data_IF_440767209189
#
_entry.id   IF_440767209189
#
_cell.length_a   1.000
_cell.length_b   1.000
_cell.length_c   1.000
_cell.angle_alpha   90.00
_cell.angle_beta   90.00
_cell.angle_gamma   90.00
#
_symmetry.space_group_name_H-M   'P 1'
#
loop_
_entity.id
_entity.type
_entity.pdbx_description
1 polymer ?
#
# COMPACT_ATOMS: atom_id res chain seq x y z
N UNK A 1 17.70 -38.51 17.25
CA UNK A 1 17.31 -37.43 16.58
C UNK A 1 16.16 -36.32 17.41
N UNK A 2 15.57 -35.65 18.19
CA UNK A 2 14.77 -34.93 18.93
C UNK A 2 14.10 -34.13 17.58
N UNK A 3 12.33 -34.75 17.44
CA UNK A 3 11.60 -34.09 16.32
C UNK A 3 11.60 -32.05 16.54
N UNK A 4 11.36 -32.13 15.31
CA UNK A 4 11.56 -30.54 15.11
C UNK A 4 10.20 -29.92 16.04
N UNK A 5 10.15 -28.90 16.82
CA UNK A 5 9.43 -28.51 17.79
C UNK A 5 8.98 -27.60 16.97
N UNK A 6 7.40 -27.97 16.35
CA UNK A 6 6.31 -27.26 15.65
C UNK A 6 5.27 -26.14 16.36
N UNK A 7 4.95 -25.24 15.58
CA UNK A 7 3.63 -24.85 16.71
C UNK A 7 2.26 -25.36 16.17
N UNK A 8 1.21 -26.09 17.24
CA UNK A 8 0.28 -26.51 16.40
C UNK A 8 -0.36 -25.27 15.39
N UNK A 9 -0.79 -26.11 14.40
CA UNK A 9 -1.88 -25.59 13.27
C UNK A 9 -3.10 -24.76 14.03
N UNK A 10 -3.70 -23.86 12.99
CA UNK A 10 -4.95 -23.40 13.34
C UNK A 10 -5.63 -24.06 13.69
N UNK A 11 -7.04 -23.41 13.99
CA UNK A 11 -8.29 -24.53 13.61
C UNK A 11 -8.67 -24.44 11.82
N UNK A 12 -9.16 -25.57 11.59
CA UNK A 12 -10.01 -25.16 9.57
C UNK A 12 -10.22 -24.08 10.04
N UNK A 13 -10.05 -23.28 8.72
CA UNK A 13 -10.46 -22.16 8.07
C UNK A 13 -12.22 -21.97 7.80
N UNK A 14 -12.73 -20.83 8.21
CA UNK A 14 -14.27 -20.97 7.52
C UNK A 14 -14.37 -21.25 6.26
N UNK A 15 -15.56 -21.39 6.29
CA UNK A 15 -16.03 -22.25 4.88
C UNK A 15 -17.11 -21.55 4.41
N UNK A 16 -17.63 -21.37 2.94
CA UNK A 16 -18.87 -20.88 2.80
C UNK A 16 -20.22 -21.44 3.00
N UNK A 17 -20.38 -22.94 3.46
CA UNK A 17 -21.20 -23.86 3.75
C UNK A 17 -21.05 -23.81 5.44
N UNK A 18 -20.12 -23.30 6.05
CA UNK A 18 -20.33 -23.16 7.77
C UNK A 18 -21.24 -21.74 8.09
N UNK A 19 -21.03 -21.07 7.08
CA UNK A 19 -22.00 -19.21 7.29
C UNK A 19 -23.02 -19.58 6.47
N UNK A 20 -23.05 -19.90 5.50
CA UNK A 20 -24.47 -20.46 5.09
C UNK A 20 -25.62 -21.56 5.88
N UNK A 21 -25.10 -22.31 6.56
CA UNK A 21 -25.68 -23.25 8.29
C UNK A 21 -25.98 -22.51 9.18
N UNK A 22 -25.27 -21.15 9.63
CA UNK A 22 -25.47 -20.53 10.70
C UNK A 22 -26.58 -19.63 11.02
N UNK A 23 -27.32 -19.69 11.58
CA UNK A 23 -28.76 -19.51 11.78
C UNK A 23 -28.41 -17.91 12.56
N UNK A 24 -27.06 -18.44 13.87
CA UNK A 24 -26.81 -17.10 14.83
C UNK A 24 -25.94 -16.00 13.65
N UNK A 25 -25.86 -14.73 13.94
CA UNK A 25 -25.27 -13.70 13.49
C UNK A 25 -24.61 -12.52 14.45
N UNK A 26 -23.20 -12.60 14.66
CA UNK A 26 -22.75 -11.84 15.97
C UNK A 26 -22.89 -10.11 15.26
N UNK A 27 -23.05 -9.39 16.64
CA UNK A 27 -23.55 -7.89 16.53
C UNK A 27 -22.17 -7.40 15.33
N UNK A 28 -22.90 -6.36 14.29
CA UNK A 28 -21.43 -5.65 13.87
C UNK A 28 -20.86 -4.85 14.86
N UNK A 29 -21.51 -4.31 16.06
CA UNK A 29 -20.43 -3.41 16.79
C UNK A 29 -19.19 -4.57 17.59
N UNK A 30 -18.93 -5.88 17.73
CA UNK A 30 -18.49 -6.70 18.55
C UNK A 30 -17.70 -7.36 17.13
N UNK A 31 -17.61 -7.09 15.93
CA UNK A 31 -16.76 -7.68 15.03
C UNK A 31 -16.24 -6.54 14.40
N UNK A 32 -16.66 -5.62 14.55
CA UNK A 32 -15.94 -4.17 14.08
C UNK A 32 -14.31 -4.20 15.68
N UNK A 33 -14.83 -4.24 16.58
CA UNK A 33 -14.21 -4.05 17.62
C UNK A 33 -12.88 -4.60 17.34
N UNK A 34 -13.52 -6.27 17.38
CA UNK A 34 -12.34 -7.15 17.43
C UNK A 34 -11.40 -7.16 16.36
N UNK A 35 -11.43 -6.21 14.95
CA UNK A 35 -11.30 -6.15 14.22
C UNK A 35 -10.23 -4.56 13.98
N UNK A 36 -10.98 -3.97 14.47
CA UNK A 36 -9.85 -2.03 15.13
C UNK A 36 -8.83 -3.19 15.92
N UNK A 37 -9.55 -3.57 16.87
CA UNK A 37 -8.11 -3.95 18.09
C UNK A 37 -6.81 -5.44 17.19
N UNK A 38 -7.19 -5.84 17.01
CA UNK A 38 -6.88 -6.67 16.55
C UNK A 38 -5.10 -6.05 15.32
N UNK A 39 -6.49 -5.56 14.45
CA UNK A 39 -5.62 -4.80 13.60
C UNK A 39 -4.17 -3.91 14.15
N UNK A 40 -5.05 -2.79 14.95
CA UNK A 40 -3.61 -2.25 16.42
C UNK A 40 -2.99 -3.13 16.24
N UNK A 41 -3.43 -4.25 17.30
CA UNK A 41 -2.28 -5.21 17.68
C UNK A 41 -1.17 -5.59 16.95
N UNK A 42 -1.61 -6.39 15.74
CA UNK A 42 -0.61 -7.00 14.74
C UNK A 42 0.34 -5.66 13.85
N UNK A 43 -0.08 -4.27 14.45
CA UNK A 43 0.37 -3.52 13.64
C UNK A 43 1.67 -2.99 14.73
N UNK A 44 1.19 -2.75 15.54
CA UNK A 44 2.37 -3.12 16.67
C UNK A 44 3.48 -3.89 16.51
N UNK A 45 2.48 -4.61 16.96
CA UNK A 45 3.94 -6.42 17.13
C UNK A 45 4.93 -6.37 16.17
N UNK A 46 4.71 -6.14 14.91
CA UNK A 46 5.59 -5.82 13.50
C UNK A 46 6.24 -4.60 13.41
N UNK A 47 5.86 -3.46 14.23
CA UNK A 47 6.89 -2.31 14.51
C UNK A 47 7.68 -2.84 15.20
N UNK A 48 7.44 -3.06 16.38
CA UNK A 48 8.06 -3.27 17.39
C UNK A 48 9.46 -4.46 17.09
N UNK A 49 9.40 -5.23 15.75
CA UNK A 49 9.88 -6.22 16.37
C UNK A 49 10.82 -6.74 14.65
N UNK A 50 11.75 -6.57 14.42
CA UNK A 50 12.55 -7.35 13.55
C UNK A 50 12.46 -8.68 13.08
N UNK A 51 11.56 -9.52 13.82
CA UNK A 51 10.92 -11.07 13.54
C UNK A 51 10.41 -11.09 12.32
N UNK A 52 10.00 -10.16 12.11
CA UNK A 52 9.15 -10.23 10.55
C UNK A 52 9.63 -9.69 9.58
N UNK A 53 10.66 -9.14 9.71
CA UNK A 53 11.95 -8.31 8.68
C UNK A 53 10.99 -6.84 8.73
N UNK A 54 12.01 -5.90 8.53
CA UNK A 54 11.63 -4.88 8.04
C UNK A 54 10.24 -4.29 7.42
N UNK A 55 9.37 -4.01 7.89
CA UNK A 55 7.92 -3.30 7.64
C UNK A 55 8.25 -2.58 6.52
N UNK A 56 7.76 -3.16 5.16
CA UNK A 56 7.42 -2.25 3.81
C UNK A 56 6.68 -1.42 3.96
N UNK A 57 6.60 -0.22 4.19
CA UNK A 57 5.76 0.44 4.31
C UNK A 57 5.53 1.47 3.27
N UNK A 58 4.88 0.66 2.18
CA UNK A 58 4.57 1.48 0.86
C UNK A 58 3.00 1.12 0.93
N UNK A 59 2.77 3.29 1.29
CA UNK A 59 1.64 3.83 1.42
C UNK A 59 0.22 3.57 -0.05
N UNK A 60 1.13 3.14 -1.18
CA UNK A 60 0.16 2.46 -2.25
C UNK A 60 0.61 0.91 -2.30
N UNK A 61 0.60 0.13 -1.45
CA UNK A 61 0.14 -1.48 -1.62
C UNK A 61 -0.80 -1.90 -0.71
N UNK A 62 -1.81 -2.37 -0.34
CA UNK A 62 -2.86 -2.56 0.15
C UNK A 62 -2.53 -3.25 1.43
N UNK A 63 -1.96 -3.69 2.31
CA UNK A 63 -0.81 -3.91 3.18
C UNK A 63 -2.11 -3.94 4.63
N UNK A 64 -1.78 -4.72 5.91
CA UNK A 64 -2.86 -4.68 7.04
C UNK A 64 -2.52 -2.93 7.53
N UNK A 65 -1.35 -2.32 7.55
CA UNK A 65 -1.49 -1.18 7.93
C UNK A 65 -1.76 0.10 7.26
N UNK A 66 -1.69 -0.06 5.75
CA UNK A 66 -2.63 1.11 4.69
C UNK A 66 -3.80 0.23 4.58
N UNK A 67 -4.56 -0.58 4.59
CA UNK A 67 -5.99 -0.42 5.18
C UNK A 67 -6.46 0.15 6.49
N UNK A 68 -5.99 -0.23 7.39
CA UNK A 68 -6.39 0.16 8.22
C UNK A 68 -5.86 1.72 8.33
N UNK A 69 -5.10 2.03 8.48
CA UNK A 69 -4.51 3.94 8.22
C UNK A 69 -6.16 4.59 7.10
N UNK A 70 -6.11 3.94 6.23
CA UNK A 70 -7.05 4.15 5.78
C UNK A 70 -8.23 4.27 6.20
N UNK A 71 -8.89 3.45 6.89
CA UNK A 71 -9.87 3.60 7.52
C UNK A 71 -10.08 4.27 8.70
N UNK A 72 -9.41 4.61 9.43
CA UNK A 72 -9.00 5.63 10.57
C UNK A 72 -9.13 6.73 10.16
N UNK A 73 -8.68 6.59 8.88
CA UNK A 73 -8.59 8.28 7.93
C UNK A 73 -9.29 8.82 7.28
N UNK A 74 -10.91 7.93 7.29
CA UNK A 74 -12.19 8.10 6.63
C UNK A 74 -12.25 7.76 5.10
N UNK A 75 -10.97 7.16 4.97
CA UNK A 75 -11.07 7.01 3.21
C UNK A 75 -11.51 5.79 2.89
N UNK A 76 -12.76 5.57 1.45
CA UNK A 76 -13.10 4.51 1.07
C UNK A 76 -12.29 3.69 0.88
N UNK A 77 -12.58 2.30 0.85
CA UNK A 77 -12.10 1.21 0.06
C UNK A 77 -12.43 1.51 -2.05
N UNK A 78 -12.07 0.61 -2.73
CA UNK A 78 -12.98 0.45 -3.80
C UNK A 78 -14.38 0.17 -3.91
N UNK A 79 -14.76 0.95 -4.94
CA UNK A 79 -16.47 0.36 -5.33
C UNK A 79 -16.43 -0.91 -5.08
N UNK A 80 -17.96 -1.68 -4.60
CA UNK A 80 -18.49 -2.67 -5.12
C UNK A 80 -19.12 -2.68 -5.99
N UNK A 81 -19.40 -1.70 -7.04
CA UNK A 81 -19.80 -1.92 -8.35
C UNK A 81 -19.00 -2.95 -9.40
N UNK A 82 -20.06 -3.36 -10.01
CA UNK A 82 -19.40 -4.10 -10.80
C UNK A 82 -17.95 -3.57 -12.28
N UNK A 83 -17.19 -3.94 -12.56
CA UNK A 83 -16.03 -3.36 -13.21
C UNK A 83 -16.48 -2.01 -14.12
N UNK A 84 -17.93 -3.02 -15.28
CA UNK A 84 -18.36 -2.11 -16.22
C UNK A 84 -19.68 -0.89 -15.70
N UNK A 85 -19.51 -0.59 -14.57
CA UNK A 85 -19.56 0.21 -14.03
C UNK A 85 -18.74 1.40 -13.85
N UNK A 86 -17.45 0.86 -13.45
CA UNK A 86 -16.31 1.72 -13.18
C UNK A 86 -15.73 2.30 -14.53
N UNK A 87 -15.91 3.75 -14.06
CA UNK A 87 -15.50 4.77 -14.80
C UNK A 87 -14.03 5.29 -14.09
N UNK A 88 -13.10 5.82 -15.43
CA UNK A 88 -12.23 6.19 -14.35
C UNK A 88 -12.14 7.49 -13.85
N UNK A 89 -12.92 7.89 -13.97
CA UNK A 89 -13.85 9.38 -13.64
C UNK A 89 -14.96 9.02 -12.00
N UNK A 90 -15.32 8.16 -11.84
CA UNK A 90 -15.88 7.48 -10.92
C UNK A 90 -14.96 6.81 -9.91
N UNK A 91 -13.97 6.17 -10.41
CA UNK A 91 -12.65 6.01 -9.31
C UNK A 91 -11.79 6.92 -9.04
N UNK A 92 -11.32 7.90 -9.66
CA UNK A 92 -11.09 9.01 -9.22
C UNK A 92 -11.70 10.12 -8.42
N UNK A 93 -13.01 10.25 -8.49
CA UNK A 93 -13.90 10.84 -7.63
C UNK A 93 -14.00 10.25 -6.30
N UNK A 94 -14.33 8.99 -6.14
CA UNK A 94 -14.62 8.16 -4.85
C UNK A 94 -13.31 8.02 -4.27
N UNK A 95 -11.83 8.09 -5.13
CA UNK A 95 -10.64 8.01 -4.24
C UNK A 95 -10.58 9.43 -3.30
N UNK A 96 -11.21 10.84 -3.76
CA UNK A 96 -10.96 11.56 -2.83
C UNK A 96 -12.27 11.69 -1.63
N UNK A 97 -12.99 11.20 -1.99
CA UNK A 97 -14.40 10.71 -1.08
C UNK A 97 -13.35 10.45 0.43
N UNK A 98 -14.07 11.51 1.02
CA UNK A 98 -13.42 10.80 3.11
C UNK A 98 -15.44 11.02 3.38
N UNK A 99 -15.55 10.04 4.44
CA UNK A 99 -16.34 9.88 5.34
C UNK A 99 -16.04 10.76 7.08
N UNK A 100 -16.83 11.65 7.54
CA UNK A 100 -16.17 11.73 8.90
C UNK A 100 -16.95 10.79 9.76
N UNK A 101 -17.41 10.12 9.41
CA UNK A 101 -17.44 9.02 10.85
C UNK A 101 -16.35 8.55 10.91
N UNK A 102 -16.49 7.77 12.16
CA UNK A 102 -15.03 7.33 13.25
C UNK A 102 -15.56 6.03 12.67
N UNK A 103 -14.13 4.92 12.82
CA UNK A 103 -14.08 4.07 12.10
C UNK A 103 -14.51 2.85 12.62
N UNK A 104 -14.54 3.39 14.22
CA UNK A 104 -15.61 2.66 14.91
C UNK A 104 -17.19 2.09 14.79
N UNK A 105 -17.45 3.39 14.26
CA UNK A 105 -18.82 3.28 13.58
C UNK A 105 -19.61 3.43 12.32
N UNK A 106 -18.54 2.95 11.79
CA UNK A 106 -18.65 2.61 9.98
C UNK A 106 -19.19 1.93 10.08
N UNK A 107 -20.40 0.92 8.82
CA UNK A 107 -20.71 -0.11 8.30
C UNK A 107 -19.90 -1.07 8.54
N UNK A 108 -19.96 -2.41 8.91
CA UNK A 108 -19.24 -3.46 9.03
C UNK A 108 -18.75 -3.90 7.68
N UNK A 109 -19.44 -3.76 6.73
CA UNK A 109 -19.21 -4.27 4.87
C UNK A 109 -17.64 -3.22 4.53
N UNK A 110 -17.33 -1.88 5.64
CA UNK A 110 -16.58 -1.21 5.27
C UNK A 110 -14.95 -1.55 5.59
N UNK A 111 -15.34 -2.97 6.21
CA UNK A 111 -13.95 -3.71 7.21
C UNK A 111 -13.35 -5.05 6.54
N UNK A 112 -14.40 -5.20 5.42
CA UNK A 112 -14.49 -6.57 4.21
C UNK A 112 -12.88 -6.67 3.92
N UNK A 113 -11.80 -5.78 3.46
CA UNK A 113 -10.75 -5.44 3.33
C UNK A 113 -9.63 -5.88 4.21
N UNK A 114 -10.14 -4.66 5.14
CA UNK A 114 -8.90 -5.47 6.52
C UNK A 114 -9.31 -6.57 7.20
N UNK A 115 -10.39 -6.86 7.29
CA UNK A 115 -10.50 -8.46 7.53
C UNK A 115 -9.66 -9.43 6.88
N UNK A 116 -9.75 -9.00 5.42
CA UNK A 116 -8.75 -10.17 4.21
C UNK A 116 -7.24 -10.16 5.04
N UNK A 117 -6.40 -8.79 4.69
CA UNK A 117 -5.34 -8.53 5.67
C UNK A 117 -5.28 -8.93 6.93
N UNK A 118 -6.02 -8.65 7.47
CA UNK A 118 -5.46 -9.31 9.01
C UNK A 118 -5.71 -10.68 8.99
N UNK A 119 -6.69 -11.70 8.35
CA UNK A 119 -6.50 -13.56 8.34
C UNK A 119 -5.28 -13.61 7.25
N UNK A 120 -4.49 -12.49 6.67
CA UNK A 120 -3.26 -13.15 6.11
C UNK A 120 -2.00 -12.76 6.81
N UNK A 121 -2.18 -11.66 7.24
CA UNK A 121 -1.04 -11.09 8.58
C UNK A 121 -0.80 -12.26 9.67
N UNK A 122 -2.05 -13.09 10.10
CA UNK A 122 -2.08 -13.68 11.25
C UNK A 122 -1.24 -15.24 10.76
N UNK A 123 -1.59 -15.62 9.49
CA UNK A 123 -1.06 -17.00 8.42
C UNK A 123 -0.06 -16.40 8.20
N UNK A 124 0.64 -15.34 7.66
CA UNK A 124 1.92 -15.22 7.64
C UNK A 124 2.85 -15.10 8.95
N UNK A 125 2.92 -14.30 9.89
CA UNK A 125 3.14 -14.47 11.31
C UNK A 125 3.05 -15.99 11.62
N UNK A 126 2.40 -16.91 11.60
CA UNK A 126 2.55 -18.26 11.77
C UNK A 126 2.97 -18.73 11.45
N UNK A 127 3.20 -18.84 9.84
CA UNK A 127 4.60 -19.43 8.90
C UNK A 127 5.35 -18.96 9.35
N UNK A 128 6.19 -17.70 9.42
CA UNK A 128 7.50 -17.22 9.83
C UNK A 128 7.83 -17.58 11.41
N UNK A 129 7.21 -17.59 12.08
CA UNK A 129 7.31 -18.44 13.77
C UNK A 129 7.92 -19.64 13.63
N UNK A 130 7.34 -20.83 12.49
CA UNK A 130 7.50 -22.28 12.33
C UNK A 130 8.34 -22.43 11.62
N UNK A 131 8.73 -21.26 10.42
CA UNK A 131 10.18 -20.91 9.76
C UNK A 131 11.20 -20.89 10.96
N UNK A 132 11.41 -20.28 11.66
CA UNK A 132 12.27 -19.58 12.24
C UNK A 132 12.90 -20.97 13.19
N UNK A 133 12.06 -21.28 14.34
CA UNK A 133 11.38 -22.68 15.08
C UNK A 133 12.25 -23.58 14.29
N UNK A 134 11.72 -24.21 13.06
CA UNK A 134 12.39 -25.09 12.11
C UNK A 134 14.11 -24.86 11.98
N UNK A 135 14.56 -23.54 11.66
CA UNK A 135 15.93 -23.71 11.71
C UNK A 135 16.48 -23.33 12.55
N UNK A 136 15.86 -23.66 13.79
CA UNK A 136 16.40 -23.38 15.81
C UNK A 136 17.07 -21.92 15.46
N UNK A 137 16.62 -21.15 14.42
CA UNK A 137 16.93 -19.73 15.18
C UNK A 137 16.51 -19.29 16.68
N UNK A 138 15.18 -19.43 16.82
CA UNK A 138 14.91 -19.35 18.50
C UNK A 138 14.10 -21.03 19.02
N UNK A 139 13.96 -20.45 20.36
CA UNK A 139 13.01 -21.40 20.50
C UNK A 139 11.82 -21.28 21.08
N UNK A 140 10.84 -21.94 21.58
CA UNK A 140 9.74 -21.68 21.66
C UNK A 140 9.18 -20.61 22.77
N UNK A 141 10.19 -20.65 24.20
CA UNK A 141 10.20 -19.76 25.03
C UNK A 141 11.04 -18.78 24.75
N UNK A 142 11.49 -18.12 23.72
CA UNK A 142 12.20 -17.23 23.15
C UNK A 142 10.85 -15.78 23.19
N UNK A 143 11.17 -14.60 23.59
CA UNK A 143 10.61 -13.49 23.80
C UNK A 143 10.82 -13.00 22.16
N UNK A 144 9.54 -12.21 21.21
CA UNK A 144 9.62 -11.89 20.24
C UNK A 144 10.64 -10.80 20.19
N UNK A 145 10.30 -10.21 20.97
CA UNK A 145 11.29 -8.65 20.81
C UNK A 145 11.95 -8.24 22.18
N UNK A 146 12.26 -7.47 22.40
CA UNK A 146 12.78 -7.34 23.75
C UNK A 146 11.26 -6.54 24.95
N UNK A 147 11.46 -7.90 25.81
CA UNK A 147 10.37 -7.01 27.03
C UNK A 147 8.94 -7.77 26.24
N UNK A 148 8.86 -8.25 25.00
CA UNK A 148 7.22 -8.65 24.31
C UNK A 148 7.06 -10.61 25.01
N UNK A 149 6.05 -10.76 23.77
CA UNK A 149 5.29 -12.51 24.34
C UNK A 149 6.36 -12.88 24.00
N UNK A 150 6.56 -14.09 24.42
CA UNK A 150 7.10 -15.48 23.87
C UNK A 150 6.54 -15.73 22.47
N UNK A 151 6.95 -16.83 21.70
CA UNK A 151 6.59 -17.64 20.43
C UNK A 151 5.38 -18.12 20.97
N UNK A 152 5.17 -18.70 22.27
CA UNK A 152 4.50 -19.68 22.62
C UNK A 152 3.26 -18.61 23.02
N UNK A 153 3.25 -17.60 24.15
CA UNK A 153 2.46 -16.34 24.53
C UNK A 153 1.61 -15.96 22.85
N UNK A 154 2.44 -15.39 21.70
CA UNK A 154 2.09 -15.03 20.79
C UNK A 154 1.09 -15.78 19.96
N UNK A 155 1.70 -17.08 19.83
CA UNK A 155 1.05 -18.36 19.33
C UNK A 155 -0.42 -18.86 20.04
N UNK A 156 -0.38 -18.51 21.23
CA UNK A 156 -1.83 -18.57 22.13
C UNK A 156 -2.40 -17.60 21.78
N UNK A 157 -2.15 -16.18 21.84
CA UNK A 157 -3.22 -14.62 21.45
C UNK A 157 -3.52 -14.95 19.81
N UNK A 158 -2.82 -14.94 19.10
CA UNK A 158 -3.14 -15.46 17.77
C UNK A 158 -4.32 -16.50 17.26
N UNK A 159 -4.08 -17.58 18.24
CA UNK A 159 -4.94 -18.89 17.69
C UNK A 159 -6.77 -18.40 18.23
N UNK A 160 -6.46 -17.76 19.55
CA UNK A 160 -7.74 -16.89 19.91
C UNK A 160 -8.51 -16.02 19.05
N UNK A 161 -7.56 -15.51 18.49
CA UNK A 161 -8.05 -13.90 17.25
C UNK A 161 -8.86 -14.94 16.13
N UNK A 162 -7.56 -16.07 15.14
CA UNK A 162 -7.75 -16.85 14.72
C UNK A 162 -9.41 -17.44 14.88
N UNK A 163 -9.60 -17.95 16.28
CA UNK A 163 -11.06 -18.67 16.27
C UNK A 163 -12.26 -17.59 16.25
N UNK A 164 -12.32 -16.43 16.69
CA UNK A 164 -12.85 -15.66 16.91
C UNK A 164 -13.25 -15.25 15.18
N UNK A 165 -12.48 -14.81 14.63
CA UNK A 165 -12.39 -14.22 12.95
C UNK A 165 -13.18 -15.91 12.54
N UNK A 166 -12.76 -17.08 12.96
CA UNK A 166 -13.21 -17.96 11.86
C UNK A 166 -14.96 -18.54 12.69
N UNK A 167 -15.20 -18.28 13.70
CA UNK A 167 -17.32 -18.60 14.28
C UNK A 167 -17.83 -18.27 13.03
N UNK A 168 -18.75 -19.30 12.75
CA UNK A 168 -19.94 -18.93 11.86
C UNK A 168 -20.43 -17.87 11.81
N UNK A 169 -20.77 -17.01 13.01
CA UNK A 169 -21.75 -16.28 13.58
C UNK A 169 -21.15 -14.68 12.96
N UNK A 170 -19.56 -14.86 13.48
CA UNK A 170 -18.99 -13.85 12.58
C UNK A 170 -19.05 -13.70 11.40
N UNK A 171 -18.71 -14.63 10.28
CA UNK A 171 -18.66 -15.15 8.96
C UNK A 171 -20.24 -14.52 8.30
N UNK A 172 -20.52 -14.86 9.00
CA UNK A 172 -22.53 -14.37 8.76
C UNK A 172 -22.68 -12.92 9.00
N UNK A 173 -22.41 -12.61 10.08
CA UNK A 173 -21.96 -11.34 10.00
C UNK A 173 -21.68 -10.23 8.69
N UNK A 174 -20.66 -10.63 8.79
CA UNK A 174 -19.41 -10.14 7.67
C UNK A 174 -20.47 -10.41 5.94
N UNK A 175 -20.80 -11.14 6.16
CA UNK A 175 -21.23 -11.40 4.78
C UNK A 175 -22.71 -10.96 4.83
N UNK A 176 -23.96 -11.19 5.51
CA UNK A 176 -24.52 -10.71 5.50
C UNK A 176 -24.40 -8.60 4.81
N UNK A 177 -23.51 -8.03 5.69
CA UNK A 177 -23.60 -6.65 5.54
C UNK A 177 -22.58 -6.61 4.07
N UNK A 178 -21.90 -7.13 4.07
CA UNK A 178 -21.53 -6.98 2.93
C UNK A 178 -22.60 -6.79 1.80
N UNK A 179 -23.46 -8.48 1.16
CA UNK A 179 -24.32 -8.54 0.92
C UNK A 179 -25.41 -7.46 0.78
N UNK A 180 -26.08 -6.89 1.95
CA UNK A 180 -26.52 -5.76 1.99
C UNK A 180 -25.74 -4.49 1.44
N UNK A 181 -24.77 -3.90 1.64
CA UNK A 181 -23.97 -3.08 1.05
C UNK A 181 -23.86 -2.72 -0.60
N UNK A 182 -23.89 -4.23 -1.04
CA UNK A 182 -23.37 -4.23 -2.32
C UNK A 182 -24.95 -4.16 -2.95
N UNK A 183 -26.29 -4.43 -2.42
CA UNK A 183 -27.31 -4.62 -2.84
C UNK A 183 -27.76 -2.62 -2.94
N UNK A 184 -27.48 -1.99 -1.45
CA UNK A 184 -27.13 -0.76 -1.84
C UNK A 184 -26.85 0.28 -2.61
N UNK A 185 -25.66 -0.45 -3.09
CA UNK A 185 -24.70 0.66 -3.69
C UNK A 185 -25.33 0.35 -5.19
N UNK A 186 -25.72 -1.23 -5.50
CA UNK A 186 -26.42 -1.39 -7.19
C UNK A 186 -27.88 -0.41 -6.95
N UNK A 187 -28.60 -0.48 -5.73
CA UNK A 187 -29.82 0.48 -5.54
C UNK A 187 -29.64 2.00 -6.26
N UNK A 188 -28.43 2.31 -5.33
CA UNK A 188 -28.27 4.09 -5.39
C UNK A 188 -27.59 4.26 -7.27
N UNK A 189 -26.79 3.42 -7.62
CA UNK A 189 -26.81 3.07 -9.03
C UNK A 189 -27.40 3.15 -10.14
N UNK A 190 -28.55 2.59 -9.62
CA UNK A 190 -30.29 2.41 -10.53
C UNK A 190 -30.62 3.78 -10.52
N UNK A 191 -30.87 4.43 -9.14
CA UNK A 191 -31.29 5.42 -9.13
C UNK A 191 -30.39 7.00 -9.93
N UNK A 192 -29.27 6.36 -9.74
CA UNK A 192 -28.22 7.60 -10.32
C UNK A 192 -28.48 7.60 -12.08
N UNK A 193 -28.76 6.37 -12.66
CA UNK A 193 -28.51 5.63 -13.81
C UNK A 193 -30.25 6.65 -14.35
N UNK A 194 -31.03 6.39 -13.75
CA UNK A 194 -32.76 7.33 -13.88
C UNK A 194 -32.41 8.60 -13.86
N UNK A 195 -31.82 9.63 -13.19
CA UNK A 195 -31.26 10.78 -13.17
C UNK A 195 -31.19 11.04 -14.38
N UNK A 196 -30.29 10.32 -15.04
CA UNK A 196 -29.38 10.61 -16.10
C UNK A 196 -30.21 10.37 -17.56
N UNK A 197 -31.52 9.61 -17.19
CA UNK A 197 -31.87 9.21 -18.36
C UNK A 197 -31.92 7.91 -19.14
N UNK A 198 -30.80 7.41 -18.55
CA UNK A 198 -30.23 6.17 -19.01
C UNK A 198 -31.32 4.77 -18.46
N UNK A 199 -31.98 5.15 -17.83
CA UNK A 199 -32.91 4.19 -17.40
C UNK A 199 -34.46 4.77 -16.89
N UNK A 200 -35.34 4.20 -17.15
CA UNK A 200 -36.84 4.97 -17.23
C UNK A 200 -36.92 4.73 -15.80
N UNK A 201 -37.98 4.99 -15.42
CA UNK A 201 -38.97 4.85 -14.04
C UNK A 201 -39.33 3.88 -13.63
N UNK A 202 -40.00 2.49 -14.77
CA UNK A 202 -40.50 1.62 -14.58
C UNK A 202 -39.48 0.88 -14.62
N UNK A 203 -38.45 0.10 -15.73
CA UNK A 203 -37.19 -0.41 -15.16
C UNK A 203 -36.70 -0.87 -13.77
N UNK A 204 -36.19 0.90 -13.39
CA UNK A 204 -35.60 0.85 -12.55
C UNK A 204 -36.36 0.13 -11.01
N UNK A 205 -37.83 0.66 -10.97
CA UNK A 205 -38.73 -0.40 -9.92
C UNK A 205 -38.33 -1.57 -9.98
N UNK A 206 -38.36 -2.33 -11.22
CA UNK A 206 -38.47 -3.79 -11.51
C UNK A 206 -37.37 -4.06 -11.09
N UNK A 207 -35.65 -3.11 -11.27
CA UNK A 207 -34.81 -3.46 -11.01
C UNK A 207 -34.12 -3.66 -9.72
N UNK A 208 -35.31 -2.80 -9.07
CA UNK A 208 -34.70 -2.65 -7.70
C UNK A 208 -35.98 -3.47 -6.75
N UNK A 209 -37.04 -4.16 -7.40
CA UNK A 209 -38.10 -5.29 -6.56
C UNK A 209 -36.97 -6.52 -7.17
N UNK A 210 -36.26 -6.35 -7.78
CA UNK A 210 -35.53 -7.93 -7.96
C UNK A 210 -34.14 -7.87 -6.89
N UNK A 211 -33.50 -6.77 -6.94
CA UNK A 211 -32.28 -6.87 -6.50
C UNK A 211 -32.46 -7.45 -4.66
N UNK A 212 -33.38 -7.03 -4.38
CA UNK A 212 -34.18 -7.60 -2.93
C UNK A 212 -35.08 -8.52 -2.41
N UNK A 213 -35.54 -9.22 -3.95
CA UNK A 213 -35.80 -10.36 -3.60
C UNK A 213 -35.24 -11.42 -3.18
N UNK A 214 -35.89 -12.90 -2.21
CA UNK A 214 -34.72 -13.19 -1.34
C UNK A 214 -34.04 -14.47 -2.77
N UNK A 215 -34.23 -14.65 -3.71
CA UNK A 215 -33.48 -15.23 -4.42
C UNK A 215 -32.67 -14.47 -5.05
N UNK A 216 -32.85 -13.36 -5.31
CA UNK A 216 -31.92 -12.70 -6.47
C UNK A 216 -30.72 -12.42 -5.05
N UNK A 217 -31.03 -11.98 -3.67
CA UNK A 217 -30.64 -11.05 -3.57
C UNK A 217 -29.23 -12.46 -2.69
N UNK A 218 -29.76 -13.60 -2.57
CA UNK A 218 -28.61 -14.62 -2.07
C UNK A 218 -27.81 -14.85 -3.20
N UNK A 219 -28.17 -14.56 -4.31
CA UNK A 219 -26.96 -14.54 -5.86
C UNK A 219 -26.13 -13.99 -5.48
N UNK A 220 -26.29 -12.64 -4.50
CA UNK A 220 -25.17 -11.65 -4.74
C UNK A 220 -23.91 -12.08 -3.57
N UNK A 221 -23.00 -11.81 -4.38
CA UNK A 221 -21.59 -12.79 -3.68
C UNK A 221 -21.16 -11.54 -2.12
N UNK A 222 -21.67 -12.30 -1.24
CA UNK A 222 -21.23 -11.79 0.29
C UNK A 222 -19.59 -11.62 0.60
N UNK A 223 -19.43 -12.32 1.47
CA UNK A 223 -17.78 -12.72 1.83
C UNK A 223 -17.11 -13.58 0.73
N UNK A 224 -15.89 -13.01 0.66
CA UNK A 224 -15.12 -14.16 -0.34
C UNK A 224 -14.45 -14.84 1.04
N UNK A 225 -14.38 -16.22 0.52
CA UNK A 225 -14.08 -17.27 1.56
C UNK A 225 -12.55 -17.49 1.19
N UNK A 226 -12.07 -16.95 1.36
CA UNK A 226 -10.35 -16.79 0.89
C UNK A 226 -9.73 -17.36 2.21
N UNK A 227 -10.19 -17.44 3.15
CA UNK A 227 -9.69 -18.00 4.75
C UNK A 227 -8.60 -19.07 4.32
N UNK A 228 -9.17 -20.02 3.59
CA UNK A 228 -7.88 -21.04 3.15
C UNK A 228 -6.90 -20.66 2.01
N UNK A 229 -7.17 -19.93 1.62
CA UNK A 229 -5.68 -19.25 0.66
C UNK A 229 -4.35 -19.09 1.23
N UNK A 230 -3.10 -19.10 0.43
CA UNK A 230 -1.81 -18.85 1.03
C UNK A 230 -2.01 -16.85 1.54
N UNK A 231 -1.25 -16.50 2.28
CA UNK A 231 -1.10 -15.35 2.39
C UNK A 231 -0.40 -14.52 1.34
N UNK A 232 -0.15 -15.01 0.44
CA UNK A 232 0.42 -14.10 -0.56
C UNK A 232 -0.62 -14.08 -1.84
N UNK A 233 -1.89 -15.21 -1.63
CA UNK A 233 -2.63 -15.20 -2.71
C UNK A 233 -3.52 -14.10 -2.32
N UNK A 234 -4.21 -13.78 -0.99
CA UNK A 234 -4.72 -12.84 -0.48
C UNK A 234 -4.06 -11.59 -0.65
N UNK A 235 -3.17 -11.54 -0.32
CA UNK A 235 -2.15 -10.38 -0.68
C UNK A 235 -2.61 -9.88 -2.60
N UNK A 236 -2.32 -10.39 -3.23
CA UNK A 236 -2.75 -10.26 -4.83
C UNK A 236 -3.75 -10.13 -4.91
N UNK A 237 -4.75 -10.50 -4.59
CA UNK A 237 -6.29 -10.35 -4.75
C UNK A 237 -6.78 -8.75 -4.33
N UNK A 238 -6.08 -8.49 -3.20
CA UNK A 238 -6.02 -7.37 -2.97
C UNK A 238 -5.41 -6.02 -3.45
N UNK A 239 -3.94 -6.44 -4.20
CA UNK A 239 -3.41 -5.54 -4.55
C UNK A 239 -3.92 -5.37 -6.02
N UNK A 240 -4.71 -6.64 -6.75
CA UNK A 240 -5.76 -6.25 -7.58
C UNK A 240 -6.86 -5.38 -7.90
N UNK A 241 -7.61 -5.62 -6.95
CA UNK A 241 -8.53 -4.97 -6.09
C UNK A 241 -8.61 -3.33 -6.04
N UNK A 242 -7.15 -2.98 -5.13
CA UNK A 242 -6.64 -1.73 -5.03
C UNK A 242 -6.24 -0.96 -6.05
N UNK A 243 -5.20 -2.00 -7.18
CA UNK A 243 -4.46 -1.67 -8.32
C UNK A 243 -4.84 -0.33 -9.22
N UNK A 244 -6.02 -0.14 -9.33
CA UNK A 244 -6.39 1.79 -9.83
C UNK A 244 -6.28 2.54 -9.19
N UNK A 245 -7.26 2.36 -8.26
CA UNK A 245 -7.45 3.21 -6.95
C UNK A 245 -6.11 3.22 -6.81
N UNK A 246 -5.07 3.19 -5.76
CA UNK A 246 -4.17 3.16 -5.23
C UNK A 246 -2.32 3.99 -6.36
N UNK A 247 -2.77 3.77 -7.79
CA UNK A 247 -1.88 4.01 -9.19
C UNK A 247 -2.37 5.59 -9.17
N UNK A 248 -3.49 6.16 -8.56
CA UNK A 248 -4.26 7.53 -9.37
C UNK A 248 -3.78 8.20 -7.50
N UNK A 249 -3.87 7.51 -6.77
CA UNK A 249 -3.27 7.85 -5.15
C UNK A 249 -2.15 8.33 -5.32
N UNK A 250 -0.90 7.63 -5.85
CA UNK A 250 0.23 7.65 -6.27
C UNK A 250 0.87 8.71 -7.05
N UNK A 251 0.31 8.42 -8.66
CA UNK A 251 0.12 9.45 -9.40
C UNK A 251 -0.20 11.03 -8.63
N UNK A 252 -1.47 11.67 -8.11
CA UNK A 252 -1.93 12.56 -7.39
C UNK A 252 -0.49 13.27 -6.11
N UNK A 253 0.05 12.26 -5.51
CA UNK A 253 0.70 12.35 -4.50
C UNK A 253 2.43 13.07 -5.14
N UNK A 254 2.53 12.26 -5.95
CA UNK A 254 4.19 12.69 -7.20
C UNK A 254 3.44 14.02 -7.61
N UNK A 255 2.47 14.61 -8.45
CA UNK A 255 2.23 15.49 -8.77
C UNK A 255 2.50 16.52 -7.49
N UNK A 256 1.46 16.37 -6.25
CA UNK A 256 1.85 17.30 -5.23
C UNK A 256 3.18 17.58 -4.89
N UNK A 257 4.10 16.69 -4.29
CA UNK A 257 5.23 16.74 -4.32
C UNK A 257 6.02 17.50 -5.34
N UNK A 258 5.82 17.42 -6.77
CA UNK A 258 6.49 17.89 -7.14
C UNK A 258 5.98 19.89 -7.33
N UNK A 259 4.99 20.37 -7.30
CA UNK A 259 4.29 21.35 -6.89
C UNK A 259 4.62 22.19 -5.84
N UNK A 260 4.90 21.25 -4.84
CA UNK A 260 5.12 21.68 -3.54
C UNK A 260 6.83 22.20 -3.75
N UNK A 261 7.80 21.29 -4.66
CA UNK A 261 9.10 21.43 -4.72
C UNK A 261 9.74 22.70 -5.55
N UNK A 262 8.66 23.10 -6.63
CA UNK A 262 7.97 24.44 -7.21
C UNK A 262 8.46 25.49 -6.62
N UNK A 263 6.91 25.59 -5.77
CA UNK A 263 6.94 26.50 -5.07
C UNK A 263 7.75 26.58 -3.86
N UNK A 264 8.52 25.59 -3.26
CA UNK A 264 10.26 26.10 -2.55
C UNK A 264 11.29 26.70 -2.91
N UNK A 265 11.37 25.70 -4.54
CA UNK A 265 12.24 26.64 -4.98
C UNK A 265 11.95 28.39 -5.52
N UNK A 266 10.85 28.26 -5.98
CA UNK A 266 10.29 29.96 -5.81
C UNK A 266 10.97 31.22 -4.51
N UNK A 267 9.88 30.44 -3.80
CA UNK A 267 10.62 30.88 -2.81
C UNK A 267 11.58 30.86 -1.71
N UNK A 268 12.89 30.02 -2.47
CA UNK A 268 14.07 30.66 -2.37
C UNK A 268 14.85 31.27 -3.09
N UNK A 269 14.50 31.04 -4.14
CA UNK A 269 14.71 32.57 -4.98
C UNK A 269 14.25 34.39 -4.55
N UNK A 270 13.32 33.89 -4.39
CA UNK A 270 12.44 35.34 -3.82
C UNK A 270 13.32 35.99 -2.83
N UNK A 271 13.53 35.07 -2.16
CA UNK A 271 14.68 35.15 -0.49
C UNK A 271 15.46 35.86 -0.95
N UNK A 272 16.45 35.00 -2.13
CA UNK A 272 17.83 35.76 -2.71
C UNK A 272 18.17 36.65 -3.42
N UNK A 273 16.68 37.06 -4.01
CA UNK A 273 16.67 38.27 -4.67
C UNK A 273 16.63 39.01 -3.54
N UNK A 274 15.87 39.49 -2.56
CA UNK A 274 15.70 40.15 -1.89
C UNK A 274 16.84 40.29 -0.83
N UNK A 275 17.96 39.54 -0.61
CA UNK A 275 19.08 39.39 0.30
C UNK A 275 19.88 40.22 -0.62
N UNK A 276 19.85 39.67 -2.05
CA UNK A 276 20.82 40.62 -2.79
C UNK A 276 20.49 42.29 -2.87
N UNK A 277 19.20 42.26 -3.42
CA UNK A 277 18.42 44.04 -3.08
C UNK A 277 19.14 44.46 -2.20
N UNK A 278 18.97 43.65 -0.65
CA UNK A 278 19.22 44.48 0.52
C UNK A 278 20.95 44.74 0.61
N UNK A 279 21.46 43.43 0.20
CA UNK A 279 22.94 44.37 0.03
C UNK A 279 23.07 45.18 -0.62
N UNK A 280 22.59 45.16 -1.88
CA UNK A 280 23.48 46.32 -2.73
C UNK A 280 23.13 47.46 -2.38
N UNK A 281 21.45 47.81 -2.18
CA UNK A 281 20.96 48.92 -1.43
C UNK A 281 21.82 49.15 0.05
N UNK A 282 23.42 48.74 0.40
CA UNK A 282 23.95 49.17 1.77
C UNK A 282 24.91 50.04 1.13
N UNK A 283 25.67 49.83 -0.34
CA UNK A 283 26.63 49.97 -0.71
C UNK A 283 26.56 51.63 -1.83
N UNK A 284 25.52 52.40 -1.81
CA UNK A 284 24.97 53.07 -2.18
C UNK A 284 25.31 54.62 -1.38
N UNK A 285 25.23 54.30 0.06
CA UNK A 285 24.74 55.16 0.99
C UNK A 285 25.98 56.09 1.66
N UNK A 286 27.21 55.47 1.21
CA UNK A 286 28.37 56.58 1.52
C UNK A 286 29.40 56.60 0.34
N UNK A 287 29.28 57.28 -0.69
CA UNK A 287 29.73 58.22 -1.70
C UNK A 287 28.68 58.91 -2.05
N UNK A 288 28.73 60.17 -1.20
CA UNK A 288 28.53 61.08 -1.21
C UNK A 288 28.80 62.28 -2.76
N UNK A 289 28.13 62.81 -3.37
CA UNK A 289 28.06 64.07 -3.60
C UNK A 289 29.84 64.78 -4.62
N UNK A 290 28.57 64.29 -5.89
CA UNK A 290 29.40 65.20 -6.88
C UNK A 290 28.82 65.33 -8.17
N UNK A 291 27.40 66.24 -8.58
CA UNK A 291 27.77 67.05 -9.85
C UNK A 291 27.11 66.67 -11.15
N UNK A 292 26.47 66.98 -11.92
CA UNK A 292 25.75 67.71 -12.83
C UNK A 292 24.84 66.77 -13.75
N UNK A 293 23.70 67.54 -13.87
CA UNK A 293 22.62 67.62 -14.84
C UNK A 293 23.23 67.50 -16.15
N UNK A 294 23.24 66.43 -17.12
CA UNK A 294 22.95 66.38 -18.45
C UNK A 294 22.49 65.87 -18.34
N UNK A 295 20.60 66.56 -19.03
CA UNK A 295 19.73 66.00 -20.25
C UNK A 295 20.47 65.56 -21.64
N UNK A 296 20.38 63.93 -21.60
CA UNK A 296 20.59 63.68 -22.79
C UNK A 296 19.69 63.17 -23.33
N UNK A 297 18.77 63.30 -24.57
CA UNK A 297 17.82 62.75 -25.01
C UNK A 297 18.06 61.24 -26.08
N UNK A 298 17.91 60.23 -25.79
CA UNK A 298 18.65 59.00 -26.35
C UNK A 298 18.02 57.90 -26.66
N UNK A 299 17.05 57.97 -27.60
CA UNK A 299 16.30 56.56 -28.09
C UNK A 299 17.19 55.66 -28.48
N UNK A 300 17.07 54.82 -27.69
CA UNK A 300 17.65 53.45 -27.64
C UNK A 300 16.79 52.33 -28.20
N UNK A 301 16.42 51.93 -29.47
CA UNK A 301 15.59 50.71 -30.12
C UNK A 301 16.31 49.30 -29.32
N UNK A 302 15.92 48.73 -27.92
CA UNK A 302 15.78 47.54 -27.75
C UNK A 302 15.21 46.76 -28.77
N UNK A 303 15.74 45.45 -29.39
CA UNK A 303 14.69 44.83 -30.00
C UNK A 303 14.44 43.62 -28.76
N UNK A 304 13.38 43.46 -29.26
CA UNK A 304 12.44 42.87 -28.84
C UNK A 304 11.87 41.58 -29.78
N UNK A 305 12.48 41.58 -30.35
CA UNK A 305 12.71 39.68 -31.15
C UNK A 305 12.93 38.65 -30.47
N UNK A 306 11.86 37.77 -29.59
CA UNK A 306 12.27 36.37 -29.50
C UNK A 306 10.62 36.03 -28.76
N UNK A 307 10.00 36.35 -29.29
CA UNK A 307 8.37 35.09 -29.02
C UNK A 307 7.28 35.51 -29.83
N UNK A 308 7.49 34.67 -30.83
CA UNK A 308 6.59 34.46 -31.88
C UNK A 308 6.78 33.20 -32.99
N UNK A 309 7.18 32.14 -32.09
CA UNK A 309 7.13 30.39 -33.08
C UNK A 309 6.57 29.61 -32.05
N UNK A 310 5.15 29.23 -31.80
CA UNK A 310 4.58 28.43 -31.67
C UNK A 310 2.82 28.33 -32.01
N UNK A 311 2.49 28.65 -32.88
CA UNK A 311 1.31 28.62 -33.65
C UNK A 311 0.78 28.49 -34.87
N UNK A 312 2.26 27.20 -35.68
CA UNK A 312 1.30 26.74 -36.10
C UNK A 312 0.95 25.17 -36.05
N UNK A 313 -0.46 25.37 -35.60
CA UNK A 313 -1.62 24.34 -35.71
C UNK A 313 -1.46 24.26 -36.92
N UNK A 314 -0.88 23.73 -38.21
CA UNK A 314 -1.90 22.47 -39.54
C UNK A 314 -2.91 22.56 -38.94
N UNK A 315 -4.03 23.59 -39.60
CA UNK A 315 -5.63 23.38 -40.02
C UNK A 315 -5.54 21.88 -41.08
N UNK A 316 -5.33 20.94 -40.60
CA UNK A 316 -5.44 19.60 -41.46
C UNK A 316 -6.71 19.89 -42.47
N UNK A 317 -7.01 20.44 -43.52
CA UNK A 317 -8.49 21.04 -44.32
C UNK A 317 -8.79 19.94 -45.37
N UNK A 318 -9.59 18.90 -44.46
CA UNK A 318 -10.12 17.79 -44.86
C UNK A 318 -11.01 18.02 -46.33
N UNK A 319 -10.68 17.44 -47.36
CA UNK A 319 -11.23 17.23 -48.37
C UNK A 319 -12.91 17.11 -48.40
N UNK A 320 -13.89 17.88 -48.38
CA UNK A 320 -15.29 17.36 -47.95
C UNK A 320 -15.87 16.89 -49.57
N UNK A 321 -15.19 15.81 -49.97
CA UNK A 321 -15.47 15.00 -50.60
C UNK A 321 -17.02 14.48 -50.46
N UNK A 322 -18.34 14.94 -50.38
CA UNK A 322 -19.66 14.32 -50.67
C UNK A 322 -19.67 13.38 -51.41
N UNK A 323 -19.09 11.81 -51.63
CA UNK A 323 -19.78 10.72 -52.40
C UNK A 323 -19.84 9.36 -51.57
N UNK A 324 -20.60 8.94 -51.11
CA UNK A 324 -21.19 7.69 -51.06
C UNK A 324 -20.25 6.53 -50.03
N UNK A 325 -19.22 7.21 -49.29
CA UNK A 325 -18.35 6.25 -48.54
C UNK A 325 -19.36 5.23 -47.22
N UNK A 326 -19.19 4.18 -47.77
CA UNK A 326 -19.65 3.40 -46.63
C UNK A 326 -19.15 3.31 -45.43
N UNK A 327 -20.42 3.94 -44.34
CA UNK A 327 -20.14 4.31 -42.92
C UNK A 327 -19.24 3.10 -42.22
N UNK A 328 -19.79 2.00 -42.30
CA UNK A 328 -19.18 0.63 -41.72
C UNK A 328 -17.88 0.62 -41.76
N UNK A 329 -17.44 0.56 -43.56
CA UNK A 329 -15.66 0.50 -43.73
C UNK A 329 -14.98 1.53 -42.76
N UNK A 330 -15.06 2.79 -42.32
CA UNK A 330 -14.80 3.59 -42.01
C UNK A 330 -14.52 3.03 -40.31
N UNK A 331 -15.80 2.84 -39.81
CA UNK A 331 -15.90 2.94 -38.37
C UNK A 331 -14.59 1.40 -38.60
N UNK A 332 -14.67 0.36 -39.32
CA UNK A 332 -13.81 -0.79 -39.12
C UNK A 332 -12.23 -0.48 -39.02
N UNK A 333 -12.02 0.43 -39.92
CA UNK A 333 -10.79 0.83 -40.06
C UNK A 333 -10.37 1.76 -38.66
N UNK A 334 -11.15 2.74 -38.49
CA UNK A 334 -11.00 3.24 -37.24
C UNK A 334 -10.55 2.29 -35.70
N UNK A 335 -10.94 1.31 -35.78
CA UNK A 335 -11.23 0.72 -34.96
C UNK A 335 -9.46 -0.66 -34.80
N UNK A 336 -9.52 -1.16 -36.01
CA UNK A 336 -8.49 -1.56 -36.45
C UNK A 336 -6.88 -0.76 -36.40
N UNK A 337 -7.53 0.60 -36.32
CA UNK A 337 -6.63 1.60 -35.82
C UNK A 337 -6.15 1.28 -34.49
N UNK A 338 -6.89 1.81 -33.87
CA UNK A 338 -7.17 1.33 -32.34
C UNK A 338 -6.47 0.09 -31.59
N UNK A 339 -7.09 -0.98 -32.24
CA UNK A 339 -6.19 -1.96 -31.51
C UNK A 339 -4.50 -2.01 -31.70
N UNK A 340 -4.25 -1.87 -33.12
CA UNK A 340 -3.06 -1.68 -33.71
C UNK A 340 -2.72 -0.93 -32.69
N UNK A 341 -2.41 0.14 -32.29
CA UNK A 341 -2.07 1.43 -31.22
C UNK A 341 -2.38 0.84 -30.06
N UNK A 342 -3.31 0.34 -29.38
CA UNK A 342 -3.62 -0.78 -28.46
C UNK A 342 -2.05 -1.97 -28.09
N UNK A 343 -2.18 -2.71 -28.99
CA UNK A 343 -1.06 -3.54 -29.45
C UNK A 343 0.48 -3.26 -29.35
N UNK A 344 0.80 -1.99 -29.72
CA UNK A 344 2.28 -1.07 -29.75
C UNK A 344 2.24 -0.74 -28.51
N UNK A 345 1.06 0.14 -27.65
CA UNK A 345 1.82 0.39 -26.27
C UNK A 345 1.85 -0.99 -25.57
N UNK A 346 1.07 -2.08 -25.32
CA UNK A 346 1.10 -3.14 -24.54
C UNK A 346 3.14 -3.65 -25.08
N UNK A 347 3.33 -3.69 -26.45
CA UNK A 347 4.31 -4.41 -26.60
C UNK A 347 5.51 -3.67 -26.06
N UNK A 348 5.09 -1.88 -26.24
CA UNK A 348 6.62 -1.06 -25.68
C UNK A 348 6.32 -0.83 -23.60
N UNK A 349 5.11 -1.28 -23.35
CA UNK A 349 4.78 -1.82 -21.37
C UNK A 349 5.54 -3.15 -21.32
N UNK A 350 5.27 -4.32 -22.38
CA UNK A 350 6.11 -5.64 -21.85
C UNK A 350 7.64 -5.31 -22.27
N UNK A 351 8.16 -4.24 -23.02
CA UNK A 351 9.80 -4.31 -23.00
C UNK A 351 10.41 -3.40 -22.02
N UNK A 352 9.38 -2.59 -21.70
CA UNK A 352 9.93 -1.74 -20.27
C UNK A 352 9.93 -3.27 -19.11
N UNK A 353 9.41 -2.85 -18.72
CA UNK A 353 8.66 -4.76 -17.98
C UNK A 353 10.30 -5.50 -17.93
N UNK A 354 10.35 -6.04 -19.15
CA UNK A 354 11.44 -7.10 -19.41
C UNK A 354 12.26 -6.34 -19.08
N UNK A 355 13.02 -5.40 -19.37
CA UNK A 355 14.51 -4.70 -19.13
C UNK A 355 14.14 -4.13 -17.52
N UNK A 356 13.75 -3.77 -17.14
CA UNK A 356 13.43 -3.44 -15.43
C UNK A 356 13.74 -4.69 -14.66
N UNK A 357 13.16 -5.73 -14.84
CA UNK A 357 13.36 -7.42 -14.29
C UNK A 357 15.08 -7.68 -15.03
N UNK A 358 15.47 -7.41 -16.25
CA UNK A 358 16.66 -7.56 -16.45
C UNK A 358 18.07 -6.48 -15.99
N UNK A 359 17.51 -5.63 -14.95
CA UNK A 359 18.28 -4.55 -14.45
C UNK A 359 18.08 -5.09 -13.14
N UNK A 360 17.22 -5.28 -12.48
CA UNK A 360 17.05 -5.98 -11.07
C UNK A 360 17.85 -7.06 -11.08
N UNK A 361 17.82 -8.15 -12.24
CA UNK A 361 18.44 -9.17 -11.97
C UNK A 361 20.00 -8.94 -12.02
N UNK A 362 20.64 -8.09 -12.72
CA UNK A 362 21.30 -7.94 -12.53
C UNK A 362 22.29 -7.38 -11.41
N UNK A 363 21.46 -6.18 -11.35
CA UNK A 363 21.47 -5.51 -9.69
C UNK A 363 21.88 -6.40 -8.33
N UNK A 364 21.13 -7.72 -8.55
CA UNK A 364 20.80 -8.94 -7.58
C UNK A 364 22.23 -9.32 -7.84
N UNK A 365 22.64 -10.06 -9.06
CA UNK A 365 24.04 -10.75 -9.23
C UNK A 365 25.04 -9.75 -8.95
N UNK A 366 24.95 -8.64 -9.29
CA UNK A 366 26.32 -7.65 -8.63
C UNK A 366 26.30 -7.60 -7.09
N UNK A 367 25.39 -7.39 -6.51
CA UNK A 367 25.68 -7.31 -4.84
C UNK A 367 25.89 -8.92 -4.52
N UNK A 368 25.18 -10.10 -4.83
CA UNK A 368 26.03 -11.57 -4.42
C UNK A 368 27.25 -11.59 -4.67
N UNK A 369 27.67 -10.91 -6.14
CA UNK A 369 29.30 -11.16 -6.39
C UNK A 369 30.20 -9.92 -5.47
N UNK A 370 29.24 -8.91 -4.86
CA UNK A 370 30.53 -8.10 -3.82
C UNK A 370 30.42 -8.82 -2.63
N UNK A 371 29.05 -9.61 -2.12
CA UNK A 371 29.08 -10.39 -0.93
C UNK A 371 29.98 -11.39 -0.74
N UNK A 372 30.15 -11.89 -1.95
CA UNK A 372 31.22 -13.37 -1.98
C UNK A 372 32.86 -12.83 -1.79
N UNK A 373 32.74 -11.54 -2.75
CA UNK A 373 34.22 -11.16 -2.45
C UNK A 373 34.54 -10.20 -1.62
N UNK A 374 33.87 -10.06 -0.11
CA UNK A 374 33.67 -9.43 0.94
C UNK A 374 34.06 -10.41 1.53
N UNK A 375 33.35 -11.65 1.48
CA UNK A 375 33.55 -12.85 2.44
C UNK A 375 34.98 -13.22 2.01
N UNK A 376 35.50 -13.32 0.43
CA UNK A 376 36.50 -13.56 0.17
C UNK A 376 38.13 -12.94 1.11
N UNK A 377 37.80 -11.44 1.38
CA UNK A 377 38.63 -10.35 1.61
C UNK A 377 38.76 -10.69 3.09
N UNK A 378 37.93 -10.94 3.91
CA UNK A 378 37.93 -10.79 5.53
C UNK A 378 38.25 -12.37 6.05
N UNK A 379 38.01 -13.86 4.76
CA UNK A 379 39.08 -14.97 5.53
C UNK A 379 40.33 -14.77 5.08
N UNK A 380 40.91 -14.05 4.00
CA UNK A 380 41.99 -14.02 3.46
C UNK A 380 43.27 -12.74 4.70
N UNK A 381 42.46 -11.68 5.28
CA UNK A 381 43.24 -11.06 5.79
C UNK A 381 42.81 -11.38 7.36
N UNK A 382 42.01 -12.32 7.77
CA UNK A 382 41.52 -12.72 9.11
C UNK A 382 42.76 -14.07 9.83
N UNK A 383 43.28 -14.34 8.56
CA UNK A 383 44.60 -15.30 8.68
C UNK A 383 45.56 -14.52 9.71
N UNK A 384 45.77 -13.52 8.90
CA UNK A 384 46.72 -12.63 9.41
C UNK A 384 47.33 -12.28 10.55
N UNK A 385 46.35 -12.91 11.68
CA UNK A 385 46.43 -11.99 13.25
C UNK A 385 46.37 -12.74 14.42
N UNK A 386 46.95 -14.19 13.79
CA UNK A 386 46.79 -15.01 15.13
C UNK A 386 48.07 -15.47 14.98
N UNK A 387 48.76 -15.02 15.33
CA UNK A 387 50.30 -15.41 16.15
C UNK A 387 51.04 -14.31 16.78
N UNK A 388 50.38 -13.95 18.05
CA UNK A 388 51.63 -13.49 19.39
C UNK A 388 50.24 -14.22 20.31
N UNK A 389 50.55 -15.47 20.98
CA UNK A 389 50.78 -15.99 22.02
C UNK A 389 51.56 -15.71 23.03
N UNK A 390 51.44 -14.48 23.83
CA UNK A 390 52.45 -14.08 25.02
C UNK A 390 51.56 -15.03 26.38
N UNK A 391 52.51 -15.74 26.75
CA UNK A 391 52.11 -16.18 28.05
C UNK A 391 51.87 -15.28 29.18
N UNK A 392 51.12 -16.40 30.03
CA UNK A 392 50.90 -15.64 31.41
C UNK A 392 51.24 -16.27 32.46
N UNK A 393 52.29 -15.58 33.10
CA UNK A 393 52.69 -16.28 34.09
C UNK A 393 51.81 -16.71 35.12
N UNK A 394 52.37 -17.73 35.78
CA UNK A 394 51.88 -18.23 37.14
C UNK A 394 51.88 -17.48 38.66
N UNK A 395 50.31 -17.46 39.06
CA UNK A 395 50.82 -16.96 40.42
C UNK A 395 49.99 -17.89 41.59
N UNK A 396 51.17 -18.18 42.36
CA UNK A 396 50.99 -19.39 43.48
C UNK A 396 50.49 -18.35 44.69
N UNK A 397 49.32 -18.58 45.55
CA UNK A 397 49.10 -18.03 46.90
C UNK A 397 48.15 -18.90 47.46
N UNK A 398 48.60 -20.49 47.66
CA UNK A 398 48.01 -20.74 49.40
C UNK A 398 48.25 -20.12 50.41
N UNK A 399 46.95 -20.09 50.45
CA UNK A 399 47.07 -18.86 52.20
C UNK A 399 45.75 -19.89 53.07
N UNK A 400 46.80 -20.35 54.30
CA UNK A 400 46.62 -21.10 55.46
C UNK A 400 44.89 -20.84 56.08
N UNK A 401 44.38 -21.28 56.76
CA UNK A 401 43.37 -20.75 57.39
C UNK A 401 43.53 -21.94 58.39
N UNK A 402 44.09 -21.06 59.63
CA UNK A 402 44.39 -21.63 60.81
C UNK A 402 43.52 -22.13 61.92
N UNK A 403 43.44 -22.57 62.68
CA UNK A 403 42.40 -23.28 63.89
C UNK A 403 42.39 -22.57 64.74
N UNK A 404 41.63 -21.69 65.21
CA UNK A 404 41.46 -21.11 66.94
C UNK A 404 40.25 -22.26 67.56
N UNK A 405 40.78 -23.25 68.33
CA UNK A 405 40.26 -23.73 69.31
C UNK A 405 40.55 -23.28 70.73
N UNK A 406 39.49 -23.22 71.75
CA UNK A 406 39.85 -23.15 73.22
C UNK A 406 39.17 -21.61 73.45
N UNK A 407 38.73 -21.22 74.85
CA UNK A 407 38.39 -22.47 75.90
C UNK A 407 36.61 -22.76 76.57
N UNK A 408 36.47 -23.73 77.40
CA UNK A 408 35.91 -23.61 78.62
C UNK A 408 36.84 -24.73 79.23
#
# INVERSE_FOLDING_TARGET
MPGAVLLPPFSAALTQEAVEASIESYPSDYIIEHILALSSYLIDLVERTNFFGKPGHDPFSPSLHTLYDRLQNGQFGPSSLDSQFLTEERVKARTLERTATPAAQRPLADFEDVYYALVSRIKDIHHLLNMRLKSRFNEVSAPVFEGGPTITDLHDSLSQYWFVLNEPGCGKGLDDAIRREKAETMHREIIFRVQNNELSQTEAEDDIARLWDPHSYSGIQGLWFINGFAPAMIAASLEQKYRVMLRFEREEAEKQARQERRQAKMKKQVKFSRQRAELAGFEQSDHGECLDARRFDGKAHIDVDHQAQKQQQEEVQYPSTHDGVDEGLVQQHLEQERAHQQQLHHALEWQMKSQRVSEYRNYLRNRASQDARQVIRNTVHGNNRMSTFTNPAQDNSNGDTDMGHADA
#
